data_IF_047329786305
#
_entry.id   IF_047329786305
#
_cell.length_a   1.000
_cell.length_b   1.000
_cell.length_c   1.000
_cell.angle_alpha   90.00
_cell.angle_beta   90.00
_cell.angle_gamma   90.00
#
_symmetry.space_group_name_H-M   'P 1'
#
loop_
_entity.id
_entity.type
_entity.pdbx_description
1 polymer ?
#
# COMPACT_ATOMS: atom_id res chain seq x y z
N UNK A 1 18.41 2.16 -29.38
CA UNK A 1 16.85 1.65 -29.16
C UNK A 1 16.07 3.00 -29.94
N UNK A 2 15.69 2.78 -30.79
CA UNK A 2 14.68 3.82 -31.69
C UNK A 2 13.24 2.84 -31.97
N UNK A 3 12.39 3.52 -31.19
CA UNK A 3 10.93 2.94 -31.14
C UNK A 3 10.76 2.45 -32.29
N UNK A 4 10.44 3.61 -33.39
CA UNK A 4 9.96 3.34 -34.87
C UNK A 4 11.29 2.45 -35.45
N UNK A 5 12.06 2.11 -35.29
CA UNK A 5 12.65 0.63 -35.89
C UNK A 5 13.22 0.00 -34.67
N UNK A 6 12.19 -0.92 -34.43
CA UNK A 6 12.24 -1.47 -33.33
C UNK A 6 11.90 -2.72 -34.24
N UNK A 7 12.62 -3.85 -33.66
CA UNK A 7 12.73 -5.39 -34.33
C UNK A 7 11.23 -6.07 -34.00
N UNK A 8 10.52 -5.67 -33.38
CA UNK A 8 8.76 -6.46 -33.11
C UNK A 8 8.34 -5.39 -34.14
N UNK A 9 7.54 -5.43 -35.17
CA UNK A 9 6.39 -4.65 -35.85
C UNK A 9 6.00 -4.34 -35.00
N UNK A 10 4.71 -4.63 -34.43
CA UNK A 10 3.82 -4.08 -33.06
C UNK A 10 4.52 -3.05 -33.04
N UNK A 11 5.62 -2.73 -32.33
CA UNK A 11 6.29 -1.68 -31.52
C UNK A 11 6.20 -0.49 -32.66
N UNK A 12 7.52 -0.92 -33.78
CA UNK A 12 7.29 -0.20 -34.77
C UNK A 12 6.39 0.72 -35.12
N UNK A 13 5.19 0.00 -35.96
CA UNK A 13 4.17 0.56 -36.18
C UNK A 13 3.49 1.34 -35.42
N UNK A 14 2.99 1.05 -34.34
CA UNK A 14 2.82 2.11 -33.76
C UNK A 14 2.88 2.94 -33.15
N UNK A 15 4.40 3.62 -33.74
CA UNK A 15 4.73 4.70 -33.24
C UNK A 15 5.23 5.86 -34.97
N UNK A 16 4.65 5.38 -35.82
CA UNK A 16 4.75 5.78 -36.84
C UNK A 16 4.50 7.58 -36.96
N UNK A 17 5.37 8.29 -36.94
CA UNK A 17 5.18 9.98 -37.39
C UNK A 17 4.67 10.55 -36.84
N UNK A 18 4.23 10.38 -35.24
CA UNK A 18 3.35 11.28 -34.77
C UNK A 18 3.82 12.01 -33.15
N UNK A 19 4.80 11.07 -32.74
CA UNK A 19 5.29 11.30 -31.44
C UNK A 19 6.97 12.13 -31.80
N UNK A 20 7.32 13.16 -31.20
CA UNK A 20 8.89 13.87 -31.33
C UNK A 20 10.18 13.11 -31.22
N UNK A 21 10.45 12.63 -31.69
CA UNK A 21 12.08 11.71 -32.04
C UNK A 21 12.48 11.65 -31.40
N UNK A 22 13.20 12.94 -30.06
CA UNK A 22 14.13 12.59 -28.99
C UNK A 22 13.27 12.02 -27.89
N UNK A 23 12.02 11.52 -27.69
CA UNK A 23 11.06 10.62 -27.21
C UNK A 23 11.07 9.37 -27.65
N UNK A 24 11.58 8.92 -28.29
CA UNK A 24 11.24 7.28 -29.03
C UNK A 24 13.04 7.36 -29.25
N UNK A 25 14.05 7.71 -28.48
CA UNK A 25 15.21 7.11 -28.93
C UNK A 25 15.76 7.37 -27.32
N UNK A 26 16.15 5.40 -27.12
CA UNK A 26 16.95 5.31 -25.99
C UNK A 26 18.54 4.71 -26.19
N UNK A 27 19.77 5.95 -25.71
CA UNK A 27 20.88 5.43 -26.36
C UNK A 27 21.50 4.57 -25.01
N UNK A 28 21.30 3.49 -25.12
CA UNK A 28 22.04 2.17 -24.13
C UNK A 28 23.68 1.84 -24.49
N UNK A 29 23.99 2.68 -24.95
CA UNK A 29 25.89 2.69 -25.27
C UNK A 29 26.50 3.82 -23.80
N UNK A 30 25.32 4.70 -23.64
CA UNK A 30 26.07 5.10 -22.14
C UNK A 30 26.62 4.25 -21.47
N UNK A 31 27.57 4.52 -20.89
CA UNK A 31 27.91 3.78 -19.56
C UNK A 31 26.86 3.97 -18.23
N UNK A 32 27.05 2.53 -18.01
CA UNK A 32 26.45 1.77 -16.79
C UNK A 32 25.94 0.86 -16.68
N UNK A 33 24.90 0.41 -15.68
CA UNK A 33 24.76 -1.26 -15.28
C UNK A 33 24.02 -1.75 -16.35
N UNK A 34 24.83 -2.69 -16.85
CA UNK A 34 23.85 -4.01 -18.10
C UNK A 34 22.71 -4.25 -17.90
N UNK A 35 22.83 -4.92 -16.20
CA UNK A 35 21.14 -5.52 -15.59
C UNK A 35 20.50 -4.42 -15.87
N UNK A 36 20.62 -3.06 -15.24
CA UNK A 36 19.97 -1.91 -15.22
C UNK A 36 19.33 -1.60 -16.39
N UNK A 37 20.54 -1.32 -17.39
CA UNK A 37 19.87 -1.50 -19.26
C UNK A 37 18.71 -2.49 -19.08
N UNK A 38 18.72 -3.39 -19.30
CA UNK A 38 18.09 -4.64 -19.76
C UNK A 38 16.69 -4.42 -19.07
N UNK A 39 17.22 -4.23 -17.53
CA UNK A 39 15.05 -3.95 -17.26
C UNK A 39 14.50 -2.86 -17.75
N UNK A 40 15.51 -1.73 -17.96
CA UNK A 40 14.83 -0.31 -18.20
C UNK A 40 14.35 -0.83 -19.88
N UNK A 41 14.82 -1.46 -20.61
CA UNK A 41 14.67 -2.06 -21.69
C UNK A 41 13.16 -3.01 -22.18
N UNK A 42 13.12 -4.23 -21.10
CA UNK A 42 11.87 -4.68 -21.19
C UNK A 42 11.35 -4.39 -20.50
N UNK A 43 10.94 -3.24 -19.64
CA UNK A 43 9.91 -2.16 -18.73
C UNK A 43 9.52 -1.53 -20.38
N UNK A 44 10.18 -0.62 -21.14
CA UNK A 44 9.96 -0.27 -22.03
C UNK A 44 8.86 -0.53 -22.79
N UNK A 45 9.49 -2.20 -23.51
CA UNK A 45 8.87 -2.61 -24.46
C UNK A 45 7.31 -3.19 -23.89
N UNK A 46 7.39 -3.27 -22.74
CA UNK A 46 6.12 -3.87 -21.83
C UNK A 46 5.17 -3.00 -22.10
N UNK A 47 5.33 -1.32 -21.36
CA UNK A 47 5.14 -0.51 -21.85
C UNK A 47 4.66 -0.11 -23.22
N UNK A 48 5.21 0.18 -24.11
CA UNK A 48 4.63 0.10 -25.79
C UNK A 48 3.93 -0.91 -25.83
N UNK A 49 3.84 -2.10 -25.49
CA UNK A 49 2.80 -3.15 -26.20
C UNK A 49 1.98 -3.23 -25.19
N UNK A 50 1.25 -2.87 -24.71
CA UNK A 50 0.46 -2.38 -23.47
C UNK A 50 -0.80 -1.97 -24.52
N UNK A 51 -1.73 -2.11 -24.01
CA UNK A 51 -3.65 -1.54 -24.55
C UNK A 51 -3.76 -0.74 -23.89
N UNK A 52 -2.65 0.57 -24.12
CA UNK A 52 -3.01 1.83 -23.37
C UNK A 52 -3.57 2.64 -24.48
N UNK A 53 -3.82 3.67 -24.19
CA UNK A 53 -4.32 5.09 -24.94
C UNK A 53 -2.44 5.41 -25.75
N UNK A 54 -2.26 5.80 -26.75
CA UNK A 54 -0.93 6.68 -27.49
C UNK A 54 -0.71 7.60 -26.16
N UNK A 55 -1.60 8.65 -25.59
CA UNK A 55 -1.40 9.96 -24.56
C UNK A 55 -0.87 9.14 -23.84
N UNK A 56 -1.54 8.28 -23.06
CA UNK A 56 -1.13 7.36 -21.94
C UNK A 56 0.61 7.01 -22.05
N UNK A 57 0.42 6.36 -23.23
CA UNK A 57 1.61 5.54 -23.37
C UNK A 57 2.91 6.67 -23.71
N UNK A 58 2.76 7.79 -24.26
CA UNK A 58 3.79 8.73 -24.53
C UNK A 58 3.98 9.37 -22.94
N UNK A 59 3.23 9.85 -22.32
CA UNK A 59 3.01 10.54 -20.87
C UNK A 59 4.02 8.93 -20.14
N UNK A 60 3.98 8.04 -20.00
CA UNK A 60 4.92 7.14 -19.19
C UNK A 60 6.12 6.63 -20.15
N UNK A 61 6.41 6.99 -21.39
CA UNK A 61 7.65 7.27 -21.88
C UNK A 61 8.14 8.38 -21.70
N UNK A 62 7.66 9.20 -21.44
CA UNK A 62 8.34 10.54 -20.79
C UNK A 62 8.88 10.42 -19.26
N UNK A 63 8.13 10.17 -18.45
CA UNK A 63 8.48 9.71 -17.41
C UNK A 63 9.72 8.69 -17.05
N UNK A 64 9.49 7.75 -18.01
CA UNK A 64 10.78 6.82 -17.58
C UNK A 64 12.14 6.66 -18.69
N UNK A 65 12.07 8.72 -19.49
CA UNK A 65 12.97 9.15 -19.92
C UNK A 65 14.07 9.78 -18.90
N UNK A 66 12.90 10.21 -17.78
CA UNK A 66 13.97 10.69 -16.79
C UNK A 66 14.12 9.60 -15.97
N UNK A 67 13.78 8.47 -15.75
CA UNK A 67 14.42 7.67 -15.40
C UNK A 67 15.46 7.08 -15.68
N UNK A 68 15.71 7.00 -16.46
CA UNK A 68 16.56 6.49 -17.59
C UNK A 68 17.93 7.40 -17.84
N UNK A 69 17.41 8.96 -17.58
CA UNK A 69 18.64 10.03 -17.45
C UNK A 69 19.37 9.23 -15.80
N UNK A 70 18.25 9.74 -14.94
CA UNK A 70 18.63 9.26 -13.23
C UNK A 70 19.88 8.23 -13.59
N UNK A 71 18.85 6.88 -13.59
CA UNK A 71 19.80 5.66 -13.83
C UNK A 71 21.36 5.14 -14.06
N UNK A 72 21.49 6.04 -15.57
CA UNK A 72 22.40 6.21 -15.98
C UNK A 72 23.58 6.81 -15.52
N UNK A 73 23.43 8.54 -14.85
CA UNK A 73 24.21 9.14 -14.58
C UNK A 73 24.28 8.64 -12.66
N UNK A 74 23.59 8.36 -12.08
CA UNK A 74 23.77 7.72 -10.83
C UNK A 74 24.05 6.59 -10.35
N UNK A 75 24.39 5.67 -11.84
CA UNK A 75 25.00 4.33 -11.74
C UNK A 75 24.65 3.41 -10.87
N UNK A 76 22.93 3.48 -11.19
CA UNK A 76 21.97 2.92 -10.60
C UNK A 76 21.99 1.26 -10.89
N UNK A 77 23.19 0.04 -10.23
CA UNK A 77 23.46 -0.88 -10.39
C UNK A 77 21.82 -1.48 -11.06
N UNK A 78 21.06 -2.02 -10.33
CA UNK A 78 19.67 -2.54 -9.98
C UNK A 78 18.47 -1.86 -9.43
N UNK A 79 17.35 -1.43 -10.30
CA UNK A 79 16.24 -1.09 -10.10
C UNK A 79 15.24 -1.12 -8.19
N UNK A 80 15.67 -2.49 -8.74
CA UNK A 80 14.41 -2.98 -7.61
C UNK A 80 15.03 -2.83 -6.12
N UNK A 81 16.66 -2.29 -6.07
CA UNK A 81 17.49 -1.81 -4.76
C UNK A 81 17.99 -0.57 -4.21
N UNK A 82 16.99 0.44 -5.04
CA UNK A 82 16.71 1.89 -4.77
C UNK A 82 16.23 2.42 -3.47
N UNK A 83 17.29 3.09 -2.73
CA UNK A 83 16.72 3.81 -1.34
C UNK A 83 16.06 4.74 -2.00
N UNK A 84 15.54 5.75 -0.22
CA UNK A 84 14.88 6.88 -0.58
C UNK A 84 15.61 7.97 -1.14
N UNK A 85 17.00 7.92 -0.50
CA UNK A 85 18.15 8.92 -0.89
C UNK A 85 18.93 8.51 -2.38
N UNK A 86 18.38 7.92 -2.88
CA UNK A 86 19.00 7.99 -4.40
C UNK A 86 17.93 8.06 -5.30
N UNK A 87 16.45 7.96 -4.66
CA UNK A 87 15.25 8.05 -5.52
C UNK A 87 14.77 10.10 -5.15
N UNK A 88 15.46 10.02 -4.09
CA UNK A 88 15.37 12.23 -3.93
C UNK A 88 15.82 12.38 -5.10
N UNK A 89 17.75 11.86 -5.22
CA UNK A 89 18.08 12.68 -6.52
C UNK A 89 17.48 12.75 -7.87
N UNK A 90 16.30 11.43 -7.68
CA UNK A 90 15.41 11.75 -9.42
C UNK A 90 14.83 12.99 -9.67
N UNK A 91 14.70 14.15 -8.63
CA UNK A 91 14.37 15.76 -8.81
C UNK A 91 14.94 16.23 -9.61
N UNK A 92 16.49 15.96 -10.04
CA UNK A 92 17.73 16.71 -10.39
C UNK A 92 17.41 16.39 -11.98
N UNK A 93 16.46 15.21 -12.14
CA UNK A 93 16.85 15.23 -13.71
C UNK A 93 15.81 15.46 -14.46
N UNK A 94 14.63 15.99 -13.66
CA UNK A 94 13.14 16.43 -14.00
C UNK A 94 13.48 18.11 -13.90
N UNK A 95 13.25 18.71 -15.44
CA UNK A 95 12.77 19.82 -15.82
C UNK A 95 11.25 20.83 -14.99
N UNK A 96 10.60 19.93 -14.64
CA UNK A 96 9.11 20.69 -13.93
C UNK A 96 8.67 19.73 -12.94
N UNK A 97 8.15 20.30 -12.28
CA UNK A 97 7.10 19.51 -11.27
C UNK A 97 6.51 18.54 -11.74
N UNK A 98 6.03 18.95 -12.81
CA UNK A 98 4.82 17.32 -13.71
C UNK A 98 5.74 16.32 -14.22
N UNK A 99 6.88 16.62 -14.78
CA UNK A 99 7.77 15.66 -14.97
C UNK A 99 8.79 15.10 -13.92
N UNK A 100 8.92 15.79 -12.64
CA UNK A 100 9.37 15.09 -11.30
C UNK A 100 7.97 13.92 -11.08
N UNK A 101 6.84 14.16 -10.65
CA UNK A 101 5.44 13.76 -11.02
C UNK A 101 5.63 12.46 -11.45
N UNK A 102 5.83 13.10 -12.72
CA UNK A 102 5.73 11.72 -13.76
C UNK A 102 6.70 10.68 -13.49
N UNK A 103 8.16 11.02 -13.61
CA UNK A 103 9.13 9.81 -13.12
C UNK A 103 9.20 9.24 -11.96
N UNK A 104 8.79 9.45 -10.82
CA UNK A 104 8.42 9.12 -9.67
C UNK A 104 7.83 8.22 -9.63
N UNK A 105 6.48 8.33 -10.57
CA UNK A 105 5.26 7.53 -10.75
C UNK A 105 6.34 6.12 -11.53
N UNK A 106 6.72 6.27 -12.61
CA UNK A 106 7.19 5.35 -13.50
C UNK A 106 8.50 4.75 -12.89
N UNK A 107 9.01 5.20 -11.97
CA UNK A 107 9.92 4.51 -10.99
C UNK A 107 9.26 3.30 -10.01
N UNK A 108 7.97 3.99 -9.50
CA UNK A 108 7.21 2.61 -8.75
C UNK A 108 6.80 2.22 -9.78
N UNK A 109 6.58 2.25 -10.44
CA UNK A 109 5.93 1.29 -11.91
C UNK A 109 6.99 0.39 -11.81
N UNK A 110 7.84 0.66 -12.74
CA UNK A 110 9.11 -0.14 -13.00
C UNK A 110 9.59 -0.77 -11.73
N UNK A 111 9.25 -0.73 -10.23
CA UNK A 111 9.90 -1.16 -9.22
C UNK A 111 8.54 -2.35 -8.81
N UNK A 112 7.68 -1.81 -9.27
CA UNK A 112 6.73 -3.04 -9.23
C UNK A 112 6.31 -3.60 -10.47
N UNK A 113 6.39 -3.97 -11.65
CA UNK A 113 7.22 -4.32 -13.11
C UNK A 113 7.64 -5.63 -12.66
N UNK A 114 9.06 -4.97 -11.97
CA UNK A 114 10.31 -6.12 -11.57
C UNK A 114 9.61 -6.69 -10.75
N UNK A 115 8.88 -6.64 -9.54
CA UNK A 115 8.97 -7.38 -8.25
C UNK A 115 7.68 -8.57 -9.17
N UNK A 116 6.73 -7.88 -9.74
CA UNK A 116 5.47 -8.99 -10.38
C UNK A 116 5.81 -9.66 -10.96
N UNK A 117 6.59 -9.43 -12.15
CA UNK A 117 6.96 -10.33 -12.99
C UNK A 117 8.05 -11.17 -12.60
N UNK A 118 8.69 -11.12 -11.80
CA UNK A 118 9.69 -12.04 -11.14
C UNK A 118 9.84 -13.56 -11.59
N UNK A 119 10.38 -14.29 -12.04
CA UNK A 119 9.98 -16.14 -11.86
C UNK A 119 9.96 -16.43 -9.91
N UNK A 120 10.77 -16.03 -9.29
CA UNK A 120 10.65 -15.99 -7.70
C UNK A 120 10.52 -14.51 -7.06
N UNK A 121 9.76 -14.61 -5.64
CA UNK A 121 9.69 -13.33 -4.88
C UNK A 121 11.08 -13.13 -4.72
N UNK A 122 11.10 -11.66 -4.84
CA UNK A 122 12.27 -11.13 -4.73
C UNK A 122 12.35 -10.35 -2.92
N UNK A 123 12.36 -11.00 -2.12
CA UNK A 123 12.28 -10.66 -0.60
C UNK A 123 13.41 -9.50 -0.34
N UNK A 124 14.33 -9.92 -1.22
CA UNK A 124 15.65 -8.28 -0.73
C UNK A 124 15.29 -7.40 -1.86
N UNK A 125 14.30 -7.18 -2.23
CA UNK A 125 13.87 -5.88 -2.77
C UNK A 125 13.89 -5.17 -1.88
N UNK A 126 13.71 -3.55 -1.89
CA UNK A 126 13.32 -2.49 -1.39
C UNK A 126 12.07 -2.09 -1.42
N UNK A 127 10.76 -2.91 -1.91
CA UNK A 127 9.63 -2.25 -2.06
C UNK A 127 8.97 -3.65 -2.32
N UNK A 128 7.69 -4.59 -1.63
CA UNK A 128 7.35 -5.28 -1.72
C UNK A 128 5.83 -5.45 -2.12
N UNK A 129 5.26 -5.84 -3.54
CA UNK A 129 4.46 -5.09 -3.72
C UNK A 129 3.12 -7.10 -3.49
N UNK A 130 2.29 -6.52 -2.49
CA UNK A 130 1.37 -7.74 -1.47
C UNK A 130 0.27 -8.39 -3.03
N UNK A 131 0.01 -7.72 -4.18
CA UNK A 131 -0.22 -8.66 -5.17
C UNK A 131 -0.13 -9.57 -5.51
N UNK A 132 1.53 -9.97 -5.75
CA UNK A 132 2.29 -10.96 -6.23
C UNK A 132 2.04 -12.10 -4.92
N UNK A 133 2.00 -11.34 -3.72
CA UNK A 133 2.00 -12.61 -2.67
C UNK A 133 0.39 -13.44 -2.28
N UNK A 134 0.48 -14.49 -2.44
CA UNK A 134 -0.91 -15.30 -2.67
C UNK A 134 -1.48 -15.14 -0.82
N UNK A 135 -2.05 -14.32 0.10
CA UNK A 135 -2.25 -13.87 0.76
C UNK A 135 -3.69 -14.48 1.08
N UNK A 136 -4.07 -15.44 2.51
CA UNK A 136 -5.24 -15.56 2.73
C UNK A 136 -6.36 -14.41 2.53
N UNK A 137 -7.43 -14.53 2.25
CA UNK A 137 -8.64 -13.55 2.20
C UNK A 137 -9.39 -13.32 3.34
N UNK A 138 -9.20 -13.76 3.97
CA UNK A 138 -9.56 -13.52 5.55
C UNK A 138 -8.44 -12.75 6.17
N UNK A 139 -7.74 -12.44 5.61
CA UNK A 139 -6.30 -11.40 6.16
C UNK A 139 -6.59 -9.72 5.73
N UNK A 140 -6.88 -10.00 4.17
CA UNK A 140 -7.23 -8.50 3.56
C UNK A 140 -8.58 -8.39 4.06
N UNK A 141 -8.04 -6.98 4.17
CA UNK A 141 -9.55 -6.17 3.90
C UNK A 141 -9.95 -5.05 2.86
N UNK A 142 -10.77 -6.35 1.88
CA UNK A 142 -11.17 -5.95 0.40
C UNK A 142 -11.55 -4.52 0.12
N UNK A 143 -12.27 -3.69 1.30
CA UNK A 143 -12.46 -2.05 1.22
C UNK A 143 -11.14 -1.15 0.95
N UNK A 144 -10.30 -1.84 1.42
CA UNK A 144 -8.90 -1.01 1.92
C UNK A 144 -7.37 -2.01 2.20
N UNK A 145 -7.30 -2.79 1.24
CA UNK A 145 -6.66 -3.43 0.63
C UNK A 145 -5.13 -2.77 0.96
N UNK A 146 -4.06 -3.37 1.72
CA UNK A 146 -2.73 -3.00 2.07
C UNK A 146 -2.11 -3.28 0.81
N UNK A 147 -1.24 -2.61 -0.06
CA UNK A 147 -0.45 -2.67 -1.38
C UNK A 147 0.69 -3.03 -1.37
N UNK A 148 1.52 -2.41 -0.72
CA UNK A 148 2.60 -2.65 -0.53
C UNK A 148 3.57 -2.37 0.95
N UNK A 149 4.87 -3.27 0.90
CA UNK A 149 5.75 -2.64 2.29
C UNK A 149 6.68 -1.98 1.57
N UNK A 150 7.20 -0.13 1.56
CA UNK A 150 8.61 0.04 1.15
C UNK A 150 9.13 0.28 2.21
N UNK A 151 10.62 -0.36 2.34
CA UNK A 151 11.72 -0.47 2.57
C UNK A 151 13.11 0.97 2.73
N UNK A 152 12.19 1.36 1.43
CA UNK A 152 13.62 2.52 0.93
C UNK A 152 14.23 3.40 1.63
N UNK A 153 13.15 3.53 2.83
CA UNK A 153 13.89 4.76 3.84
C UNK A 153 14.73 4.03 4.76
N UNK A 154 15.18 2.73 4.67
CA UNK A 154 16.55 2.40 4.96
C UNK A 154 17.26 1.91 4.37
N UNK A 155 18.70 2.87 5.13
CA UNK A 155 19.67 2.69 4.75
C UNK A 155 21.19 1.88 4.12
N UNK A 156 20.92 1.24 5.80
CA UNK A 156 21.91 0.23 5.88
C UNK A 156 21.20 -0.83 5.40
N UNK A 157 22.23 -1.70 4.79
CA UNK A 157 21.52 -3.18 3.99
C UNK A 157 21.13 -4.44 5.25
N UNK A 158 22.18 -4.33 6.34
CA UNK A 158 21.97 -5.21 7.22
C UNK A 158 20.37 -4.78 8.09
N UNK A 159 20.78 -3.24 8.45
CA UNK A 159 19.00 -3.05 9.43
C UNK A 159 17.60 -3.44 8.18
N UNK A 160 17.48 -3.02 6.86
CA UNK A 160 16.78 -3.53 6.08
C UNK A 160 16.84 -5.09 6.02
N UNK A 161 17.75 -6.18 5.71
CA UNK A 161 17.35 -7.81 6.05
C UNK A 161 16.86 -7.95 7.06
N UNK A 162 17.19 -7.05 8.44
CA UNK A 162 16.70 -7.59 9.28
C UNK A 162 14.75 -7.10 9.54
N UNK A 163 14.73 -6.17 9.34
CA UNK A 163 13.22 -5.73 9.01
C UNK A 163 12.05 -6.60 7.99
N UNK A 164 13.06 -7.03 6.56
CA UNK A 164 12.56 -7.94 5.83
C UNK A 164 12.40 -9.58 6.07
N UNK A 165 13.39 -10.05 7.35
CA UNK A 165 13.07 -11.16 7.65
C UNK A 165 11.86 -11.09 8.91
N UNK A 166 11.74 -10.50 9.64
CA UNK A 166 10.45 -10.52 10.29
C UNK A 166 9.39 -10.10 9.93
N UNK A 167 9.53 -9.29 8.80
CA UNK A 167 8.16 -9.19 8.30
C UNK A 167 7.61 -10.09 7.43
N UNK A 168 8.65 -11.15 6.86
CA UNK A 168 8.72 -11.92 6.12
C UNK A 168 7.72 -13.40 7.04
N UNK A 169 8.17 -12.99 8.62
CA UNK A 169 7.83 -14.01 9.49
C UNK A 169 6.51 -13.79 9.87
N UNK A 170 5.98 -12.85 10.09
CA UNK A 170 4.93 -12.05 10.09
C UNK A 170 3.67 -12.54 8.82
N UNK A 171 3.99 -12.46 7.84
CA UNK A 171 3.41 -12.93 6.67
C UNK A 171 3.29 -14.19 6.80
N UNK A 172 4.28 -15.01 6.55
CA UNK A 172 4.18 -16.20 5.84
C UNK A 172 3.54 -16.67 7.78
N UNK A 173 4.17 -16.90 8.90
CA UNK A 173 3.67 -17.58 9.89
C UNK A 173 2.98 -17.38 10.84
N UNK A 174 2.78 -16.08 10.85
CA UNK A 174 1.12 -15.36 11.66
C UNK A 174 -0.06 -15.41 11.14
N UNK A 175 -1.57 -15.17 11.87
CA UNK A 175 -2.26 -15.05 10.99
C UNK A 175 -2.87 -13.73 11.33
N UNK A 176 -1.84 -12.25 11.22
CA UNK A 176 -2.19 -10.98 11.86
C UNK A 176 -3.14 -10.95 10.64
N UNK A 177 -4.31 -9.84 11.02
CA UNK A 177 -4.84 -9.37 9.62
C UNK A 177 -3.77 -8.41 9.40
N UNK A 178 -3.98 -8.16 8.05
CA UNK A 178 -2.92 -7.39 7.24
C UNK A 178 -2.47 -6.08 7.40
N UNK A 179 -3.83 -5.45 7.76
CA UNK A 179 -4.07 -3.76 8.44
C UNK A 179 -3.01 -3.79 9.98
N UNK A 180 -2.95 -4.82 10.76
CA UNK A 180 -2.41 -5.02 11.75
C UNK A 180 -0.60 -4.92 11.28
N UNK A 181 -0.69 -5.76 10.49
CA UNK A 181 1.26 -6.02 9.90
C UNK A 181 1.43 -4.54 9.53
N UNK A 182 0.72 -4.05 9.07
CA UNK A 182 1.01 -2.60 8.28
C UNK A 182 1.30 -1.38 9.10
N UNK A 183 0.33 -1.49 10.44
CA UNK A 183 0.28 -0.80 11.29
C UNK A 183 1.84 -1.17 11.99
N UNK A 184 2.22 -2.28 12.46
CA UNK A 184 3.31 -2.46 13.41
C UNK A 184 4.70 -2.23 12.36
N UNK A 185 4.62 -2.67 10.88
CA UNK A 185 5.59 -2.03 9.69
C UNK A 185 5.85 -0.90 9.86
N UNK A 186 4.80 0.14 9.93
CA UNK A 186 5.71 1.61 10.37
C UNK A 186 5.68 2.31 11.28
N UNK A 187 5.51 1.18 12.38
CA UNK A 187 5.86 1.55 13.78
C UNK A 187 7.29 1.35 14.14
N UNK A 188 7.69 0.12 13.89
CA UNK A 188 9.14 -0.06 13.68
C UNK A 188 9.79 0.22 12.39
N UNK A 189 9.20 1.00 10.89
CA UNK A 189 10.34 1.85 10.21
C UNK A 189 10.90 2.64 10.56
N UNK A 190 9.89 3.87 11.58
CA UNK A 190 9.93 4.96 12.07
C UNK A 190 11.07 4.84 13.07
N UNK A 191 11.01 3.45 14.00
CA UNK A 191 12.18 3.33 14.70
C UNK A 191 13.29 3.15 14.24
N UNK A 192 13.53 2.20 13.35
CA UNK A 192 14.96 1.92 12.25
C UNK A 192 15.23 3.56 11.53
N UNK A 193 14.50 4.23 10.77
CA UNK A 193 15.46 5.18 10.55
C UNK A 193 15.28 5.96 11.38
N UNK A 194 14.90 6.63 12.09
CA UNK A 194 15.56 7.21 13.79
C UNK A 194 16.96 6.09 13.90
N UNK A 195 16.90 5.52 14.42
CA UNK A 195 18.22 4.72 14.71
C UNK A 195 19.50 4.85 13.96
N UNK A 196 18.93 4.97 12.52
CA UNK A 196 20.03 5.11 11.16
C UNK A 196 20.75 6.53 11.33
N UNK A 197 19.73 7.14 11.54
CA UNK A 197 19.87 9.27 11.33
C UNK A 197 20.55 9.38 12.44
N UNK A 198 20.29 8.93 14.46
CA UNK A 198 20.86 9.52 15.32
C UNK A 198 21.81 9.17 15.83
N UNK A 199 21.70 7.57 15.10
CA UNK A 199 22.96 6.71 16.37
C UNK A 199 24.36 6.09 14.75
N UNK A 200 23.54 5.97 13.77
CA UNK A 200 24.52 5.72 12.86
C UNK A 200 24.36 4.02 12.84
N UNK A 201 23.90 3.39 14.14
CA UNK A 201 24.19 1.92 14.29
C UNK A 201 23.18 0.86 13.66
N UNK A 202 23.76 -0.25 13.77
CA UNK A 202 22.92 -1.34 14.07
C UNK A 202 21.74 -1.68 14.51
N UNK A 203 20.95 -2.45 14.20
CA UNK A 203 19.63 -2.67 15.16
C UNK A 203 19.99 -3.81 16.27
N UNK A 204 20.67 -4.63 15.77
CA UNK A 204 21.30 -5.86 16.86
C UNK A 204 22.30 -5.34 17.81
N UNK A 205 22.45 -4.10 17.85
CA UNK A 205 23.48 -3.61 18.28
C UNK A 205 23.27 -2.26 19.45
N UNK A 206 21.96 -1.97 19.29
CA UNK A 206 20.91 -1.34 20.16
C UNK A 206 21.02 -1.18 21.09
N UNK A 207 21.21 -0.66 22.28
CA UNK A 207 21.00 -0.47 23.88
C UNK A 207 19.90 -0.05 24.09
N UNK A 208 19.60 -0.36 25.66
CA UNK A 208 18.38 0.30 26.51
C UNK A 208 18.38 1.75 26.18
N UNK A 209 19.69 2.42 26.38
CA UNK A 209 20.41 3.79 25.88
C UNK A 209 19.57 4.03 24.71
N UNK A 210 19.79 3.76 23.71
CA UNK A 210 19.58 4.21 22.37
C UNK A 210 17.88 3.77 22.17
N UNK A 211 16.75 2.68 23.04
CA UNK A 211 15.53 2.88 22.52
C UNK A 211 15.05 3.90 23.47
N UNK A 212 15.55 4.04 24.89
CA UNK A 212 15.17 5.14 25.73
C UNK A 212 15.15 6.48 25.01
N UNK A 213 16.03 7.07 24.40
CA UNK A 213 16.32 8.03 23.62
C UNK A 213 14.73 8.42 22.54
N UNK A 214 14.66 7.07 21.57
CA UNK A 214 13.91 6.87 20.63
C UNK A 214 12.01 7.33 21.75
N UNK A 215 11.98 6.60 22.66
CA UNK A 215 11.23 6.87 23.28
C UNK A 215 10.44 7.91 24.08
N UNK A 216 11.94 8.98 24.35
CA UNK A 216 11.40 10.22 24.33
C UNK A 216 11.08 11.29 23.44
N UNK A 217 11.56 11.05 21.94
CA UNK A 217 11.20 11.78 21.20
C UNK A 217 9.80 11.36 20.77
N UNK A 218 8.84 10.38 21.01
CA UNK A 218 7.79 10.02 20.82
C UNK A 218 6.63 10.33 22.51
N UNK A 219 7.53 11.15 23.38
CA UNK A 219 7.19 10.97 24.62
C UNK A 219 5.44 11.68 24.74
N UNK A 220 5.38 12.97 23.97
CA UNK A 220 3.98 13.47 23.83
C UNK A 220 3.46 13.25 22.81
N UNK A 221 3.28 11.47 22.65
CA UNK A 221 1.99 10.92 21.55
C UNK A 221 0.97 10.53 22.70
N UNK A 222 -0.52 10.15 21.94
CA UNK A 222 -1.45 9.68 23.00
C UNK A 222 -0.60 8.21 23.71
N UNK A 223 -1.45 7.71 25.13
CA UNK A 223 -0.54 6.92 25.83
C UNK A 223 -0.71 5.57 24.58
N UNK A 224 -1.92 4.97 24.10
CA UNK A 224 -2.55 3.87 23.10
C UNK A 224 -1.29 4.17 22.28
N UNK A 225 -1.14 5.28 21.16
CA UNK A 225 -0.55 4.79 20.16
C UNK A 225 1.21 4.76 20.93
N UNK A 226 1.51 5.47 21.86
CA UNK A 226 3.08 5.08 22.53
C UNK A 226 3.18 3.50 22.73
N UNK A 227 2.08 3.30 23.24
CA UNK A 227 2.31 1.92 23.98
C UNK A 227 2.52 0.63 22.45
N UNK A 228 1.12 1.10 21.62
CA UNK A 228 1.45 0.17 20.38
C UNK A 228 3.04 0.25 19.84
N UNK A 229 3.87 1.08 20.02
CA UNK A 229 4.88 1.54 19.58
C UNK A 229 5.68 0.65 20.35
N UNK A 230 5.88 1.33 21.68
CA UNK A 230 6.24 0.27 22.60
C UNK A 230 6.34 -1.43 22.11
N UNK A 231 5.41 -1.94 22.02
CA UNK A 231 5.32 -3.36 21.78
C UNK A 231 5.66 -3.77 20.70
N UNK A 232 5.60 -2.67 19.14
CA UNK A 232 5.95 -3.53 18.05
C UNK A 232 7.74 -3.50 17.96
N UNK A 233 8.27 -2.31 18.68
CA UNK A 233 9.44 -2.38 19.20
C UNK A 233 9.93 -4.03 19.74
N UNK A 234 9.38 -4.11 20.72
CA UNK A 234 9.70 -5.26 21.68
C UNK A 234 9.59 -6.93 20.69
N UNK A 235 8.26 -7.02 20.66
CA UNK A 235 8.05 -7.89 19.22
C UNK A 235 8.86 -8.01 18.19
N UNK A 236 9.86 -6.83 17.47
CA UNK A 236 11.01 -7.25 16.79
C UNK A 236 12.04 -7.67 17.65
N UNK A 237 12.74 -7.09 18.75
CA UNK A 237 13.68 -7.49 19.28
C UNK A 237 13.24 -9.36 19.92
N UNK A 238 12.23 -9.45 20.61
CA UNK A 238 11.87 -11.04 20.57
C UNK A 238 12.29 -12.01 20.06
N UNK A 239 11.77 -11.28 18.47
CA UNK A 239 12.11 -11.96 17.21
C UNK A 239 13.44 -12.60 17.30
N UNK A 240 14.65 -11.35 17.24
CA UNK A 240 15.49 -11.48 16.92
C UNK A 240 16.05 -12.29 17.89
N UNK A 241 15.87 -12.48 18.82
CA UNK A 241 16.63 -13.12 20.46
C UNK A 241 15.94 -14.51 20.04
N UNK A 242 14.58 -15.01 19.13
CA UNK A 242 14.17 -16.07 18.93
C UNK A 242 14.95 -16.73 17.53
N UNK A 243 15.93 -15.94 16.79
CA UNK A 243 16.55 -15.83 15.36
C UNK A 243 17.67 -16.18 16.47
N UNK A 244 17.92 -16.24 17.40
CA UNK A 244 19.50 -16.09 17.76
C UNK A 244 20.57 -14.56 16.90
N UNK A 245 19.77 -13.95 16.64
CA UNK A 245 20.66 -12.61 15.97
C UNK A 245 21.15 -11.73 17.06
N UNK A 246 20.48 -12.08 18.61
CA UNK A 246 20.44 -11.15 19.46
C UNK A 246 20.67 -11.81 20.67
N UNK A 247 21.25 -12.10 21.92
CA UNK A 247 21.42 -13.29 23.01
C UNK A 247 20.59 -12.81 23.89
N UNK A 248 19.97 -10.91 23.78
CA UNK A 248 18.79 -10.82 24.70
C UNK A 248 18.12 -9.44 24.75
N UNK A 249 16.70 -9.65 24.67
CA UNK A 249 15.97 -8.21 24.26
C UNK A 249 16.95 -6.71 25.28
N UNK A 250 16.99 -6.45 24.82
CA UNK A 250 17.82 -4.70 25.11
C UNK A 250 16.72 -3.84 26.35
N UNK A 251 15.75 -4.25 26.29
CA UNK A 251 15.07 -3.75 27.58
C UNK A 251 13.60 -4.16 28.07
N UNK A 252 13.04 -3.76 29.26
CA UNK A 252 11.78 -4.26 29.08
C UNK A 252 10.34 -3.30 28.97
N UNK A 253 9.76 -3.99 28.68
CA UNK A 253 8.62 -2.99 27.89
C UNK A 253 7.77 -2.71 28.40
N UNK A 254 7.20 -3.27 29.72
CA UNK A 254 6.56 -3.19 30.70
C UNK A 254 6.73 -1.70 31.62
N UNK A 255 8.45 -1.56 31.57
CA UNK A 255 8.50 -0.06 32.22
C UNK A 255 8.49 1.59 31.39
N UNK A 256 7.80 1.42 30.43
CA UNK A 256 7.51 1.94 29.56
C UNK A 256 6.02 2.22 29.31
N UNK A 257 5.37 0.98 29.41
CA UNK A 257 3.86 1.33 29.03
C UNK A 257 3.36 2.75 30.01
N UNK A 258 2.72 3.46 29.10
CA UNK A 258 1.79 4.46 29.86
C UNK A 258 0.44 4.22 30.22
N UNK A 259 -0.36 4.43 31.43
CA UNK A 259 -1.54 4.54 31.70
C UNK A 259 -2.43 4.52 30.65
N UNK A 260 -3.30 4.40 29.98
CA UNK A 260 -4.14 4.75 28.92
C UNK A 260 -5.37 4.81 29.88
N UNK A 261 -6.32 5.89 29.76
CA UNK A 261 -7.36 6.24 30.13
C UNK A 261 -8.39 6.05 29.14
N UNK A 262 -9.24 5.26 28.96
CA UNK A 262 -10.50 5.63 27.96
C UNK A 262 -11.29 6.46 28.46
N UNK A 263 -11.96 7.37 28.29
CA UNK A 263 -12.81 8.59 28.12
C UNK A 263 -13.76 8.05 26.89
N UNK A 264 -14.84 7.70 27.69
CA UNK A 264 -16.04 7.33 27.02
C UNK A 264 -16.76 8.46 25.94
N UNK A 265 -16.46 8.78 25.15
CA UNK A 265 -17.22 10.37 24.17
C UNK A 265 -18.33 10.03 23.18
N UNK A 266 -19.03 10.09 23.97
CA UNK A 266 -20.42 9.82 23.22
C UNK A 266 -20.59 10.55 22.02
N UNK A 267 -20.43 9.92 20.56
CA UNK A 267 -20.38 9.90 19.34
C UNK A 267 -21.85 10.28 18.76
N UNK A 268 -22.80 9.45 19.71
CA UNK A 268 -24.20 9.82 19.04
C UNK A 268 -24.71 11.07 18.52
N UNK A 269 -25.23 10.95 16.92
CA UNK A 269 -25.72 11.96 16.75
C UNK A 269 -26.97 12.51 16.84
N UNK A 270 -27.20 13.58 17.74
CA UNK A 270 -28.29 14.51 18.35
C UNK A 270 -29.58 13.85 17.04
N UNK A 271 -30.95 13.83 17.73
CA UNK A 271 -31.83 13.15 17.43
C UNK A 271 -32.51 14.35 16.05
N UNK A 272 -32.34 15.42 16.16
CA UNK A 272 -32.81 16.92 15.08
C UNK A 272 -31.40 16.64 14.32
N UNK A 273 -30.46 16.53 13.86
CA UNK A 273 -29.16 16.69 13.15
C UNK A 273 -30.02 14.99 12.82
N UNK A 274 -29.96 13.60 13.10
CA UNK A 274 -29.93 12.24 12.33
C UNK A 274 -31.88 13.17 11.75
N UNK A 275 -32.67 13.53 11.89
CA UNK A 275 -33.78 14.04 11.25
C UNK A 275 -33.71 14.96 10.18
N UNK A 276 -32.92 15.84 10.34
CA UNK A 276 -32.11 16.88 9.23
C UNK A 276 -31.52 16.19 8.13
N UNK A 277 -30.86 15.25 8.22
CA UNK A 277 -30.05 14.31 7.74
C UNK A 277 -30.42 13.20 6.50
N UNK A 278 -31.92 12.76 7.58
CA UNK A 278 -32.75 11.95 6.72
C UNK A 278 -33.84 12.48 5.87
N UNK A 279 -34.22 14.04 6.14
CA UNK A 279 -34.46 14.74 5.16
C UNK A 279 -33.76 14.87 3.81
N UNK A 280 -32.61 15.29 3.97
CA UNK A 280 -31.52 15.74 3.06
C UNK A 280 -31.09 14.47 1.85
N UNK A 281 -31.37 13.11 2.42
CA UNK A 281 -31.01 12.15 1.42
C UNK A 281 -31.22 11.85 0.28
N UNK A 282 -32.45 12.87 -0.32
CA UNK A 282 -32.78 12.77 -1.52
C UNK A 282 -31.43 13.71 -2.65
N UNK A 283 -30.79 14.75 -1.53
CA UNK A 283 -30.15 15.39 -2.35
C UNK A 283 -28.29 15.34 -2.30
N UNK A 284 -28.48 13.56 -1.46
CA UNK A 284 -26.93 12.90 -1.59
C UNK A 284 -26.68 12.33 -3.31
N UNK A 285 -25.88 12.03 -3.37
CA UNK A 285 -25.36 11.22 -4.73
C UNK A 285 -25.98 9.89 -4.55
N UNK A 286 -26.20 8.53 -5.34
CA UNK A 286 -26.91 7.64 -4.81
C UNK A 286 -25.68 6.39 -3.99
N UNK A 287 -24.82 6.46 -4.14
CA UNK A 287 -23.52 5.57 -3.40
C UNK A 287 -23.26 6.38 -2.18
N UNK A 288 -22.82 7.33 -1.85
CA UNK A 288 -22.86 7.86 -0.52
C UNK A 288 -24.49 7.60 0.12
N UNK A 289 -25.68 8.10 -0.24
CA UNK A 289 -27.18 7.87 0.38
C UNK A 289 -27.41 6.66 1.03
N UNK A 290 -26.64 5.50 0.29
CA UNK A 290 -27.10 4.19 0.31
C UNK A 290 -26.21 3.61 1.30
N UNK A 291 -24.66 4.07 1.47
CA UNK A 291 -23.56 3.89 2.54
C UNK A 291 -24.42 4.74 3.67
N UNK A 292 -25.11 5.84 3.51
CA UNK A 292 -25.62 6.27 4.92
C UNK A 292 -26.93 5.58 5.39
N UNK A 293 -27.47 5.67 4.47
CA UNK A 293 -28.95 4.87 5.24
C UNK A 293 -28.18 3.21 5.73
N UNK A 294 -27.49 2.65 5.38
CA UNK A 294 -27.26 1.33 6.37
C UNK A 294 -26.05 1.65 7.84
N UNK A 295 -25.46 2.67 7.71
CA UNK A 295 -25.06 2.84 8.37
C UNK A 295 -26.27 3.64 9.99
N UNK A 296 -26.78 4.32 9.35
CA UNK A 296 -27.99 4.57 10.13
C UNK A 296 -29.23 3.85 10.67
N UNK A 297 -29.21 2.94 9.52
CA UNK A 297 -30.58 1.70 9.93
C UNK A 297 -30.21 0.97 10.43
N UNK A 298 -28.83 0.14 10.27
CA UNK A 298 -28.59 -1.08 10.89
C UNK A 298 -27.05 -1.24 11.59
N UNK A 299 -26.67 0.40 11.67
CA UNK A 299 -25.30 0.49 12.27
C UNK A 299 -24.24 -0.03 11.76
N UNK A 300 -24.30 -1.15 10.31
CA UNK A 300 -22.43 -0.92 9.48
C UNK A 300 -21.76 -0.22 9.59
N UNK A 301 -20.30 -0.42 9.76
CA UNK A 301 -19.49 0.20 9.21
C UNK A 301 -19.41 0.36 8.01
N UNK A 302 -18.75 1.49 7.65
CA UNK A 302 -18.25 1.77 6.20
C UNK A 302 -18.06 0.59 4.97
N UNK A 303 -16.62 0.19 6.44
CA UNK A 303 -15.91 -1.25 5.46
C UNK A 303 -16.92 -2.97 5.43
N UNK A 304 -18.07 -2.60 5.97
CA UNK A 304 -18.99 -3.72 5.89
C UNK A 304 -19.99 -3.74 4.68
N UNK A 305 -20.15 -2.39 5.13
CA UNK A 305 -21.23 -1.68 4.01
C UNK A 305 -20.52 -1.74 2.44
N UNK A 306 -19.34 -1.09 1.95
CA UNK A 306 -18.39 -1.57 0.68
C UNK A 306 -18.15 -2.63 0.63
N UNK A 307 -18.22 -3.82 1.21
CA UNK A 307 -18.05 -5.01 0.98
C UNK A 307 -19.26 -6.11 0.58
N UNK A 308 -20.17 -5.51 1.09
CA UNK A 308 -21.52 -6.32 0.90
C UNK A 308 -21.95 -7.14 -0.62
N UNK A 309 -22.34 -8.03 -0.65
CA UNK A 309 -22.61 -8.99 -1.77
C UNK A 309 -24.02 -8.58 -2.49
N UNK A 310 -23.74 -8.67 -3.51
CA UNK A 310 -25.39 -8.34 -3.94
C UNK A 310 -26.40 -9.81 -3.47
N UNK A 311 -25.94 -10.95 -3.33
CA UNK A 311 -26.89 -11.46 -2.68
C UNK A 311 -26.50 -11.64 -0.92
N UNK A 312 -26.19 -10.38 -0.62
CA UNK A 312 -26.64 -10.49 1.09
C UNK A 312 -27.53 -10.17 1.22
N UNK A 313 -28.59 -9.41 0.54
CA UNK A 313 -30.02 -9.54 1.12
C UNK A 313 -31.02 -10.48 0.57
N UNK A 314 -31.83 -11.21 1.87
CA UNK A 314 -33.07 -12.10 1.40
C UNK A 314 -34.29 -11.55 2.28
N UNK A 315 -34.78 -12.32 1.71
CA UNK A 315 -36.30 -11.90 2.33
C UNK A 315 -36.60 -13.65 2.98
N UNK A 316 -37.08 -13.48 4.19
CA UNK A 316 -37.48 -14.65 4.92
C UNK A 316 -38.66 -15.01 5.97
N UNK A 317 -39.99 -15.50 5.34
CA UNK A 317 -40.83 -15.17 6.11
C UNK A 317 -41.65 -13.84 5.76
N UNK A 318 -41.54 -13.14 7.11
CA UNK A 318 -42.36 -11.93 6.97
C UNK A 318 -41.08 -10.45 7.15
N UNK A 319 -40.18 -10.92 7.12
CA UNK A 319 -38.65 -10.39 7.20
C UNK A 319 -37.56 -9.73 6.51
N UNK A 320 -36.94 -8.80 6.32
CA UNK A 320 -36.00 -8.81 5.38
C UNK A 320 -34.49 -8.47 6.16
N UNK A 321 -33.66 -9.88 5.67
CA UNK A 321 -32.48 -10.22 6.17
C UNK A 321 -31.16 -9.40 5.36
N UNK A 322 -30.13 -8.85 6.14
CA UNK A 322 -29.09 -9.08 5.84
C UNK A 322 -27.65 -9.60 6.04
N UNK A 323 -27.16 -10.25 5.20
CA UNK A 323 -26.01 -11.23 5.96
C UNK A 323 -24.32 -10.24 5.57
N UNK A 324 -24.10 -9.86 6.28
CA UNK A 324 -22.72 -8.90 6.58
C UNK A 324 -21.19 -10.24 6.80
N UNK A 325 -20.14 -9.85 6.35
CA UNK A 325 -19.02 -10.69 6.95
C UNK A 325 -18.16 -9.20 7.62
N UNK A 326 -17.81 -9.49 8.45
CA UNK A 326 -17.16 -8.68 9.86
C UNK A 326 -15.99 -8.91 9.47
N UNK A 327 -14.94 -8.37 9.11
CA UNK A 327 -13.12 -8.64 9.00
C UNK A 327 -12.81 -8.75 9.99
N UNK A 328 -13.43 -7.98 10.94
CA UNK A 328 -12.66 -7.76 12.45
C UNK A 328 -12.76 -9.13 13.41
N UNK A 329 -13.87 -9.44 12.82
CA UNK A 329 -13.97 -10.94 14.14
C UNK A 329 -14.02 -11.77 13.45
N UNK A 330 -13.55 -11.70 11.95
CA UNK A 330 -13.94 -12.89 11.06
C UNK A 330 -15.09 -13.82 11.14
N UNK A 331 -16.18 -13.48 10.69
CA UNK A 331 -17.52 -14.50 11.40
C UNK A 331 -18.60 -13.37 10.85
N UNK A 332 -19.60 -13.79 9.81
CA UNK A 332 -20.63 -13.41 9.47
C UNK A 332 -21.60 -13.35 10.50
N UNK A 333 -22.46 -11.97 10.36
CA UNK A 333 -23.89 -11.79 11.05
C UNK A 333 -24.82 -12.04 10.51
N UNK A 334 -25.61 -12.17 10.55
CA UNK A 334 -27.04 -11.90 9.95
C UNK A 334 -27.75 -11.02 10.82
N UNK A 335 -28.71 -10.26 10.24
CA UNK A 335 -29.09 -8.74 11.26
C UNK A 335 -30.59 -8.34 10.05
N UNK A 336 -31.51 -8.44 10.89
CA UNK A 336 -32.74 -8.07 10.34
C UNK A 336 -32.76 -6.33 10.03
N UNK A 337 -33.52 -6.47 8.85
CA UNK A 337 -33.27 -4.67 7.88
C UNK A 337 -34.88 -4.62 8.00
N UNK A 338 -34.84 -2.96 7.85
CA UNK A 338 -36.36 -2.15 7.45
C UNK A 338 -36.39 -2.88 5.71
N UNK A 339 -37.78 -3.24 5.72
CA UNK A 339 -38.42 -3.38 4.45
C UNK A 339 -38.16 -2.21 2.99
N UNK A 340 -37.89 -1.42 3.33
CA UNK A 340 -37.82 -0.04 2.72
C UNK A 340 -36.11 -0.17 1.94
N UNK A 341 -35.42 -0.60 3.33
CA UNK A 341 -34.11 -0.62 2.98
C UNK A 341 -34.03 -1.47 1.77
N UNK A 342 -34.55 -3.06 2.13
CA UNK A 342 -34.44 -4.13 1.56
C UNK A 342 -34.93 -3.72 -0.14
N UNK A 343 -35.79 -3.36 -0.10
CA UNK A 343 -36.71 -2.69 -2.05
C UNK A 343 -36.22 -1.44 -2.31
N UNK A 344 -35.01 -0.85 -1.80
CA UNK A 344 -34.23 0.37 -2.26
C UNK A 344 -33.13 -0.12 -2.88
N UNK A 345 -32.74 -1.03 -2.23
CA UNK A 345 -31.35 -1.84 -2.37
C UNK A 345 -31.37 -3.23 -3.94
N UNK A 346 -32.88 -4.17 -3.61
CA UNK A 346 -33.42 -5.03 -4.69
C UNK A 346 -33.07 -3.74 -5.82
N UNK A 347 -34.03 -2.98 -5.91
CA UNK A 347 -34.29 -1.73 -7.11
C UNK A 347 -32.74 -1.56 -7.52
N UNK A 348 -31.73 -1.33 -6.90
CA UNK A 348 -30.72 -0.62 -6.77
C UNK A 348 -29.70 -1.67 -7.75
N UNK A 349 -29.78 -2.74 -6.82
CA UNK A 349 -29.20 -4.06 -8.11
C UNK A 349 -29.84 -4.70 -9.56
N UNK A 350 -31.23 -4.62 -9.33
CA UNK A 350 -32.08 -4.71 -10.55
C UNK A 350 -31.48 -3.84 -11.96
N UNK A 351 -31.31 -2.46 -11.77
CA UNK A 351 -30.62 -1.63 -12.59
C UNK A 351 -29.21 -2.27 -12.88
N UNK A 352 -28.73 -2.61 -12.45
CA UNK A 352 -26.89 -3.15 -12.31
C UNK A 352 -26.58 -4.58 -13.53
N UNK A 353 -27.64 -5.19 -12.60
CA UNK A 353 -27.85 -6.20 -13.81
C UNK A 353 -28.21 -6.26 -15.02
N UNK A 354 -29.26 -5.29 -15.61
CA UNK A 354 -29.88 -4.79 -16.70
C UNK A 354 -28.65 -4.50 -17.74
N UNK A 355 -27.38 -3.23 -16.78
CA UNK A 355 -26.36 -2.96 -17.92
C UNK A 355 -25.44 -4.06 -18.28
N UNK A 356 -25.45 -4.99 -17.43
CA UNK A 356 -24.16 -6.00 -17.60
C UNK A 356 -24.53 -6.95 -18.87
N UNK A 357 -26.31 -7.41 -18.74
CA UNK A 357 -27.11 -8.39 -19.75
C UNK A 357 -26.98 -7.43 -21.25
N UNK A 358 -27.19 -6.38 -21.35
CA UNK A 358 -27.59 -5.61 -22.63
C UNK A 358 -26.20 -5.16 -23.21
#
# INVERSE_FOLDING_TARGET
>A
LFLPYHPNPAIAERYDCKVAIDKLVWDFRVNGSELCKRQLLEIIEDVVLRDIMLRECTMRLNGLKVVYQFCMQEHIEDLRYITQVQADKLEKYADTAYAKELAERELRECQKYLFCHAKNILWDSTVWYLERLHLEQYRVNPSNPVKKFSFMGIEKRENREILQEYMKYCLGVTHLAMSGIQAEFYRILAFVMWMEKETAMELKLASETEIKKYFQTIELKEASYFNDIVIAIYQLYEYLQTKEIIDRIPFRYEYYLKKEIHCHNNRSVEMEIYERILRELKNFPEIPRLILLHSMLIGLRISEVCTLKGDAYSWQGRDAWIQVYQMKMRTYKRVPIPDVLYKIMKRYFSRFMKIKFA
#
